data_IF_544676766861
#
_entry.id   IF_544676766861
#
_cell.length_a   1.000
_cell.length_b   1.000
_cell.length_c   1.000
_cell.angle_alpha   90.00
_cell.angle_beta   90.00
_cell.angle_gamma   90.00
#
_symmetry.space_group_name_H-M   'P 1'
#
loop_
_entity.id
_entity.type
_entity.pdbx_description
1 polymer ?
2 non-polymer ?
3 non-polymer ?
4 non-polymer ?
5 non-polymer ?
6 water ?
#
# COMPACT_ATOMS: atom_id res chain seq x y z
N UNK A 17 -15.01 -5.86 19.31
CA UNK A 17 -13.69 -5.23 19.59
C UNK A 17 -12.85 -5.14 18.31
N UNK A 18 -13.18 -4.24 17.34
CA UNK A 18 -12.40 -4.15 16.10
C UNK A 18 -11.00 -3.61 16.37
N UNK A 19 -9.98 -4.16 15.71
CA UNK A 19 -8.60 -3.68 15.84
C UNK A 19 -8.17 -2.79 14.67
N UNK A 20 -9.08 -2.54 13.72
CA UNK A 20 -8.74 -1.73 12.56
C UNK A 20 -9.85 -0.71 12.39
N UNK A 21 -9.92 0.24 13.31
CA UNK A 21 -10.98 1.21 13.21
C UNK A 21 -10.44 2.64 13.17
N UNK A 22 -9.34 2.94 13.88
CA UNK A 22 -8.87 4.32 14.05
C UNK A 22 -7.47 4.42 13.41
N UNK A 23 -7.19 5.50 12.70
CA UNK A 23 -5.85 5.82 12.27
C UNK A 23 -5.28 6.93 13.14
N UNK A 24 -4.05 6.69 13.60
CA UNK A 24 -3.32 7.68 14.40
C UNK A 24 -1.97 8.00 13.74
N UNK A 25 -1.38 9.15 14.08
CA UNK A 25 -0.04 9.49 13.62
C UNK A 25 0.95 8.43 14.11
N UNK A 26 1.71 7.84 13.20
CA UNK A 26 2.70 6.83 13.54
C UNK A 26 3.76 7.34 14.51
N UNK A 27 4.07 8.64 14.45
CA UNK A 27 5.18 9.15 15.25
C UNK A 27 4.76 9.50 16.67
N UNK A 28 3.50 9.83 16.92
CA UNK A 28 3.12 10.35 18.23
C UNK A 28 1.78 9.86 18.75
N UNK A 29 0.92 9.25 17.92
CA UNK A 29 -0.34 8.77 18.44
C UNK A 29 -1.55 9.70 18.31
N UNK A 30 -1.37 10.93 17.81
CA UNK A 30 -2.50 11.83 17.59
C UNK A 30 -3.60 11.11 16.80
N UNK A 31 -4.86 11.26 17.23
CA UNK A 31 -5.97 10.74 16.45
C UNK A 31 -6.12 11.51 15.13
N UNK A 32 -6.23 10.80 13.99
CA UNK A 32 -6.26 11.45 12.68
C UNK A 32 -7.53 11.09 11.91
N UNK A 33 -7.81 9.80 11.71
CA UNK A 33 -8.98 9.46 10.93
C UNK A 33 -9.53 8.09 11.32
N UNK A 34 -10.44 7.55 10.50
CA UNK A 34 -11.12 6.32 10.81
C UNK A 34 -11.28 5.52 9.53
N UNK A 35 -11.25 4.20 9.63
CA UNK A 35 -11.48 3.36 8.47
C UNK A 35 -12.84 3.69 7.82
N UNK A 36 -13.85 3.98 8.66
CA UNK A 36 -15.19 4.23 8.16
C UNK A 36 -15.23 5.46 7.24
N UNK A 37 -14.19 6.30 7.31
CA UNK A 37 -14.16 7.56 6.56
C UNK A 37 -13.31 7.44 5.29
N UNK A 38 -12.87 6.24 4.93
CA UNK A 38 -12.20 6.08 3.64
C UNK A 38 -13.15 6.47 2.50
N UNK A 39 -12.57 7.04 1.44
CA UNK A 39 -13.34 7.60 0.33
C UNK A 39 -12.81 7.11 -1.02
N UNK A 40 -13.57 6.30 -1.79
CA UNK A 40 -13.11 5.84 -3.10
C UNK A 40 -13.14 6.87 -4.25
N UNK A 41 -12.19 7.80 -4.24
CA UNK A 41 -12.01 8.81 -5.29
C UNK A 41 -11.62 8.13 -6.59
N UNK A 42 -12.35 8.39 -7.67
CA UNK A 42 -12.12 7.71 -8.94
C UNK A 42 -12.21 6.18 -8.86
N UNK A 43 -12.95 5.66 -7.87
CA UNK A 43 -13.23 4.24 -7.77
C UNK A 43 -12.27 3.47 -6.87
N UNK A 44 -11.36 4.16 -6.18
CA UNK A 44 -10.40 3.47 -5.34
C UNK A 44 -9.99 4.42 -4.22
N UNK A 45 -9.89 3.92 -2.99
CA UNK A 45 -9.44 4.76 -1.88
C UNK A 45 -7.94 4.98 -1.96
N UNK A 46 -7.21 4.07 -2.62
CA UNK A 46 -5.76 4.15 -2.70
C UNK A 46 -5.31 4.69 -4.05
N UNK A 47 -4.36 5.65 -3.99
CA UNK A 47 -3.73 6.27 -5.16
C UNK A 47 -2.21 6.30 -4.99
N UNK A 48 -1.44 5.82 -5.98
CA UNK A 48 0.01 5.90 -5.90
C UNK A 48 0.50 6.99 -6.85
N UNK A 49 1.26 7.94 -6.30
CA UNK A 49 1.61 9.18 -6.97
C UNK A 49 3.06 9.56 -6.69
N UNK A 50 3.64 10.45 -7.53
CA UNK A 50 4.93 11.02 -7.18
C UNK A 50 4.94 12.54 -7.33
N UNK A 51 5.71 13.18 -6.46
CA UNK A 51 5.90 14.61 -6.53
C UNK A 51 7.07 15.00 -7.44
N UNK A 52 7.28 16.32 -7.67
CA UNK A 52 8.37 16.76 -8.52
C UNK A 52 9.78 16.40 -8.06
N UNK A 53 9.93 16.10 -6.76
CA UNK A 53 11.19 15.62 -6.21
C UNK A 53 11.31 14.10 -6.33
N UNK A 54 10.38 13.47 -7.05
CA UNK A 54 10.43 12.05 -7.34
C UNK A 54 9.99 11.13 -6.21
N UNK A 55 9.55 11.69 -5.09
CA UNK A 55 9.05 10.91 -3.96
C UNK A 55 7.75 10.24 -4.35
N UNK A 56 7.68 8.92 -4.12
CA UNK A 56 6.47 8.14 -4.32
C UNK A 56 5.70 8.00 -3.02
N UNK A 57 4.37 8.20 -3.13
CA UNK A 57 3.50 8.19 -1.96
C UNK A 57 2.34 7.24 -2.25
N UNK A 58 2.02 6.37 -1.27
CA UNK A 58 0.82 5.56 -1.33
C UNK A 58 -0.23 6.30 -0.51
N UNK A 59 -1.16 6.97 -1.22
CA UNK A 59 -2.09 7.91 -0.61
C UNK A 59 -3.44 7.20 -0.45
N UNK A 60 -3.98 7.29 0.76
CA UNK A 60 -5.34 6.87 1.05
C UNK A 60 -6.19 8.13 1.14
N UNK A 61 -7.35 8.12 0.44
CA UNK A 61 -8.29 9.23 0.50
C UNK A 61 -9.33 9.00 1.57
N UNK A 62 -9.53 10.05 2.37
CA UNK A 62 -10.52 10.06 3.45
C UNK A 62 -11.47 11.26 3.26
N UNK A 63 -12.75 11.05 3.59
CA UNK A 63 -13.69 12.15 3.52
C UNK A 63 -13.42 13.18 4.61
N UNK A 64 -12.86 12.71 5.74
CA UNK A 64 -12.76 13.47 6.97
C UNK A 64 -11.49 13.04 7.69
N UNK A 65 -10.93 13.98 8.43
CA UNK A 65 -9.78 13.77 9.28
C UNK A 65 -9.79 14.87 10.32
N UNK A 66 -9.03 14.65 11.37
CA UNK A 66 -8.92 15.52 12.51
C UNK A 66 -7.46 15.48 12.98
N UNK A 67 -7.11 16.40 13.88
CA UNK A 67 -5.83 16.36 14.55
C UNK A 67 -4.67 16.82 13.67
N UNK A 68 -4.98 17.40 12.53
CA UNK A 68 -3.97 17.92 11.60
C UNK A 68 -3.84 19.41 11.83
N UNK A 69 -2.83 20.01 11.20
CA UNK A 69 -2.70 21.43 11.01
C UNK A 69 -2.46 21.65 9.54
N UNK A 70 -3.36 22.43 8.91
CA UNK A 70 -3.28 22.71 7.48
C UNK A 70 -2.52 24.00 7.31
N UNK A 71 -1.48 23.95 6.46
CA UNK A 71 -0.46 24.98 6.42
C UNK A 71 -0.59 25.80 5.15
N UNK A 72 -0.66 27.12 5.36
CA UNK A 72 -0.73 28.08 4.27
C UNK A 72 -2.05 28.00 3.50
N UNK A 73 -1.97 28.50 2.25
CA UNK A 73 -3.12 28.68 1.41
C UNK A 73 -3.06 27.67 0.27
N UNK A 74 -4.22 27.32 -0.30
CA UNK A 74 -4.27 26.27 -1.31
C UNK A 74 -3.49 26.61 -2.55
N UNK A 75 -3.00 25.57 -3.23
CA UNK A 75 -2.31 25.63 -4.49
C UNK A 75 -2.82 24.54 -5.42
N UNK A 76 -2.98 24.86 -6.69
CA UNK A 76 -3.35 23.92 -7.73
C UNK A 76 -2.13 23.26 -8.40
N UNK A 77 -0.93 23.77 -8.13
CA UNK A 77 0.25 23.33 -8.88
C UNK A 77 0.53 21.85 -8.60
N UNK A 78 0.67 21.06 -9.69
CA UNK A 78 1.06 19.65 -9.59
C UNK A 78 -0.01 18.80 -8.91
N UNK A 79 -1.24 19.30 -8.75
CA UNK A 79 -2.23 18.52 -8.05
C UNK A 79 -2.46 17.16 -8.73
N UNK A 80 -2.52 16.13 -7.87
CA UNK A 80 -2.75 14.76 -8.32
C UNK A 80 -4.22 14.49 -8.62
N UNK A 81 -5.12 15.41 -8.22
CA UNK A 81 -6.54 15.17 -8.34
C UNK A 81 -7.17 16.34 -9.08
N UNK A 82 -7.70 16.04 -10.26
CA UNK A 82 -8.22 17.03 -11.18
C UNK A 82 -9.29 17.89 -10.52
N UNK A 83 -9.10 19.21 -10.60
CA UNK A 83 -10.07 20.16 -10.07
C UNK A 83 -9.86 20.55 -8.60
N UNK A 84 -8.86 19.95 -7.92
CA UNK A 84 -8.61 20.25 -6.52
C UNK A 84 -7.30 21.00 -6.30
N UNK A 85 -7.32 21.91 -5.34
CA UNK A 85 -6.17 22.63 -4.85
C UNK A 85 -5.79 21.99 -3.52
N UNK A 86 -4.51 22.04 -3.15
CA UNK A 86 -4.04 21.34 -1.97
C UNK A 86 -3.37 22.28 -0.97
N UNK A 87 -3.42 21.86 0.30
CA UNK A 87 -2.62 22.43 1.38
C UNK A 87 -1.93 21.27 2.09
N UNK A 88 -0.68 21.51 2.47
CA UNK A 88 0.04 20.53 3.30
C UNK A 88 -0.71 20.29 4.61
N UNK A 89 -0.77 19.02 5.01
CA UNK A 89 -1.39 18.62 6.24
C UNK A 89 -0.32 18.00 7.14
N UNK A 90 0.02 18.71 8.23
CA UNK A 90 0.91 18.15 9.23
C UNK A 90 0.10 17.55 10.37
N UNK A 91 0.68 16.57 11.06
CA UNK A 91 0.19 16.17 12.36
C UNK A 91 0.18 17.40 13.24
N UNK A 92 -1.01 17.73 13.82
CA UNK A 92 -1.10 18.93 14.63
C UNK A 92 -0.39 18.83 15.97
N UNK A 93 0.00 17.61 16.37
CA UNK A 93 0.70 17.36 17.60
C UNK A 93 2.21 17.42 17.34
N UNK A 94 2.75 16.59 16.45
CA UNK A 94 4.20 16.47 16.32
C UNK A 94 4.81 17.09 15.07
N UNK A 95 3.98 17.53 14.12
CA UNK A 95 4.50 18.19 12.94
C UNK A 95 4.90 17.24 11.79
N UNK A 96 4.74 15.94 11.98
CA UNK A 96 4.98 14.96 10.92
C UNK A 96 4.13 15.30 9.70
N UNK A 97 4.72 15.25 8.50
CA UNK A 97 3.94 15.52 7.30
C UNK A 97 3.09 14.30 6.93
N UNK A 98 1.77 14.35 7.21
CA UNK A 98 0.90 13.21 7.02
C UNK A 98 0.19 13.15 5.69
N UNK A 99 0.13 14.29 4.95
CA UNK A 99 -0.49 14.29 3.64
C UNK A 99 -0.92 15.69 3.24
N UNK A 100 -2.12 15.79 2.65
CA UNK A 100 -2.62 17.03 2.08
C UNK A 100 -4.12 17.09 2.30
N UNK A 101 -4.62 18.34 2.39
CA UNK A 101 -6.05 18.56 2.32
C UNK A 101 -6.36 19.19 0.95
N UNK A 102 -7.37 18.61 0.32
CA UNK A 102 -7.82 19.03 -1.00
C UNK A 102 -9.15 19.78 -0.90
N UNK A 103 -9.25 20.85 -1.65
CA UNK A 103 -10.47 21.65 -1.68
C UNK A 103 -10.63 22.28 -3.05
N UNK A 104 -11.76 22.96 -3.24
CA UNK A 104 -11.96 23.73 -4.44
C UNK A 104 -12.56 22.95 -5.62
N UNK A 105 -12.87 21.67 -5.37
CA UNK A 105 -13.33 20.76 -6.40
C UNK A 105 -14.83 20.48 -6.33
N UNK A 106 -15.23 19.31 -6.87
CA UNK A 106 -16.64 18.92 -7.03
C UNK A 106 -16.84 17.45 -6.66
N UNK A 107 -17.86 17.19 -5.84
CA UNK A 107 -18.36 15.85 -5.55
C UNK A 107 -17.21 14.90 -5.20
N UNK A 108 -16.53 15.06 -4.06
CA UNK A 108 -16.77 16.11 -3.09
C UNK A 108 -16.03 17.43 -3.35
N UNK A 109 -16.45 18.48 -2.61
CA UNK A 109 -15.72 19.74 -2.67
C UNK A 109 -14.33 19.59 -2.06
N UNK A 110 -14.20 18.76 -1.00
CA UNK A 110 -13.02 18.62 -0.20
C UNK A 110 -12.80 17.16 0.20
N UNK A 111 -11.54 16.80 0.44
CA UNK A 111 -11.18 15.53 1.07
C UNK A 111 -9.73 15.61 1.55
N UNK A 112 -9.28 14.53 2.21
CA UNK A 112 -7.91 14.43 2.68
C UNK A 112 -7.23 13.26 1.97
N UNK A 113 -6.00 13.54 1.49
CA UNK A 113 -5.14 12.48 0.99
C UNK A 113 -3.97 12.25 1.92
N UNK A 114 -4.00 11.12 2.65
CA UNK A 114 -3.03 10.86 3.71
C UNK A 114 -2.10 9.72 3.29
N UNK A 115 -0.85 9.84 3.75
CA UNK A 115 0.21 8.90 3.40
C UNK A 115 0.12 7.67 4.31
N UNK A 116 -0.25 6.52 3.73
CA UNK A 116 -0.67 5.36 4.50
C UNK A 116 0.42 4.92 5.48
N UNK A 117 1.68 4.90 5.06
CA UNK A 117 2.74 4.38 5.92
C UNK A 117 3.14 5.35 7.03
N UNK A 118 2.56 6.54 7.06
CA UNK A 118 2.81 7.50 8.13
C UNK A 118 1.73 7.47 9.22
N UNK A 119 0.75 6.58 9.06
CA UNK A 119 -0.34 6.37 10.02
C UNK A 119 -0.15 5.00 10.66
N UNK A 120 -0.73 4.82 11.86
CA UNK A 120 -0.88 3.53 12.49
C UNK A 120 -2.36 3.23 12.71
N UNK A 121 -2.79 2.03 12.32
CA UNK A 121 -4.18 1.66 12.43
C UNK A 121 -4.39 0.77 13.66
N UNK A 122 -5.53 0.92 14.34
CA UNK A 122 -5.73 0.18 15.56
C UNK A 122 -7.14 0.37 16.12
N UNK A 123 -7.35 -0.14 17.31
CA UNK A 123 -8.69 -0.15 17.92
C UNK A 123 -9.14 1.24 18.36
N UNK A 124 -10.48 1.41 18.46
CA UNK A 124 -11.07 2.69 18.83
C UNK A 124 -10.60 3.12 20.23
N UNK B 21 15.27 -14.82 -0.99
CA UNK B 21 15.77 -14.30 0.30
C UNK B 21 14.97 -14.92 1.44
N UNK B 22 15.61 -15.05 2.60
CA UNK B 22 14.96 -15.57 3.79
C UNK B 22 14.98 -14.49 4.87
N UNK B 23 14.02 -14.60 5.79
CA UNK B 23 13.95 -13.79 6.98
C UNK B 23 14.34 -14.64 8.18
N UNK B 24 15.33 -14.14 8.90
CA UNK B 24 15.83 -14.85 10.08
C UNK B 24 15.53 -14.04 11.33
N UNK B 25 15.38 -14.73 12.45
CA UNK B 25 15.25 -14.03 13.72
C UNK B 25 16.50 -13.16 13.91
N UNK B 26 16.30 -11.86 14.19
CA UNK B 26 17.42 -10.93 14.29
C UNK B 26 18.31 -11.28 15.50
N UNK B 27 17.71 -11.86 16.54
CA UNK B 27 18.41 -12.13 17.78
C UNK B 27 19.23 -13.41 17.73
N UNK B 28 18.76 -14.48 17.07
CA UNK B 28 19.54 -15.71 17.11
C UNK B 28 19.86 -16.32 15.75
N UNK B 29 19.24 -15.81 14.66
CA UNK B 29 19.55 -16.27 13.33
C UNK B 29 18.69 -17.40 12.79
N UNK B 30 17.79 -17.98 13.59
CA UNK B 30 16.98 -19.08 13.09
C UNK B 30 16.17 -18.60 11.90
N UNK B 31 16.08 -19.42 10.85
CA UNK B 31 15.18 -19.12 9.74
C UNK B 31 13.73 -19.13 10.22
N UNK B 32 12.99 -18.09 9.84
CA UNK B 32 11.60 -17.93 10.26
C UNK B 32 10.67 -17.88 9.06
N UNK B 33 10.95 -17.06 8.05
CA UNK B 33 10.08 -17.02 6.89
C UNK B 33 10.85 -16.67 5.63
N UNK B 34 10.13 -16.48 4.52
CA UNK B 34 10.78 -16.33 3.23
C UNK B 34 10.11 -15.19 2.48
N UNK B 35 10.86 -14.49 1.64
CA UNK B 35 10.27 -13.47 0.79
C UNK B 35 9.18 -14.02 -0.13
N UNK B 36 9.32 -15.25 -0.58
CA UNK B 36 8.34 -15.87 -1.48
C UNK B 36 6.96 -15.96 -0.80
N UNK B 37 6.95 -15.88 0.50
CA UNK B 37 5.74 -16.10 1.31
C UNK B 37 5.13 -14.78 1.76
N UNK B 38 5.65 -13.63 1.29
CA UNK B 38 4.99 -12.38 1.60
C UNK B 38 3.54 -12.43 1.09
N UNK B 39 2.66 -11.87 1.90
CA UNK B 39 1.23 -11.93 1.66
C UNK B 39 0.61 -10.53 1.72
N UNK B 40 0.09 -10.00 0.60
CA UNK B 40 -0.54 -8.67 0.64
C UNK B 40 -1.97 -8.65 1.19
N UNK B 41 -2.11 -8.74 2.52
CA UNK B 41 -3.41 -8.68 3.19
C UNK B 41 -3.96 -7.27 3.06
N UNK B 42 -5.20 -7.17 2.61
CA UNK B 42 -5.82 -5.87 2.35
C UNK B 42 -5.07 -5.04 1.31
N UNK B 43 -4.28 -5.68 0.45
CA UNK B 43 -3.62 -4.99 -0.65
C UNK B 43 -2.18 -4.55 -0.33
N UNK B 44 -1.64 -4.93 0.83
CA UNK B 44 -0.28 -4.51 1.16
C UNK B 44 0.32 -5.52 2.12
N UNK B 45 1.62 -5.88 1.93
CA UNK B 45 2.23 -6.76 2.91
C UNK B 45 2.60 -6.04 4.21
N UNK B 46 2.81 -4.71 4.15
CA UNK B 46 3.12 -3.94 5.37
C UNK B 46 1.88 -3.28 5.97
N UNK B 47 1.77 -3.45 7.29
CA UNK B 47 0.71 -2.80 8.08
C UNK B 47 1.34 -2.19 9.33
N UNK B 48 1.22 -0.87 9.43
CA UNK B 48 1.57 -0.17 10.67
C UNK B 48 0.33 -0.11 11.55
N UNK B 49 0.47 -0.65 12.76
CA UNK B 49 -0.68 -0.93 13.64
C UNK B 49 -0.35 -0.48 15.07
N UNK B 50 -1.40 -0.32 15.92
CA UNK B 50 -1.15 -0.11 17.34
C UNK B 50 -2.11 -0.99 18.16
N UNK B 51 -1.62 -1.47 19.29
CA UNK B 51 -2.46 -2.29 20.17
C UNK B 51 -3.17 -1.40 21.20
N UNK B 52 -4.04 -2.00 22.08
CA UNK B 52 -4.78 -1.20 23.04
C UNK B 52 -3.94 -0.47 24.11
N UNK B 53 -2.71 -0.95 24.33
CA UNK B 53 -1.80 -0.27 25.23
C UNK B 53 -1.03 0.84 24.51
N UNK B 54 -1.37 1.08 23.25
CA UNK B 54 -0.78 2.16 22.45
C UNK B 54 0.61 1.83 21.93
N UNK B 55 1.06 0.58 21.98
CA UNK B 55 2.33 0.22 21.36
C UNK B 55 2.14 0.16 19.85
N UNK B 56 3.09 0.75 19.08
CA UNK B 56 3.06 0.73 17.62
C UNK B 56 4.01 -0.30 17.06
N UNK B 57 3.53 -1.05 16.05
CA UNK B 57 4.31 -2.07 15.40
C UNK B 57 4.20 -1.93 13.88
N UNK B 58 5.31 -2.22 13.18
CA UNK B 58 5.30 -2.30 11.74
C UNK B 58 5.39 -3.76 11.38
N UNK B 59 4.27 -4.32 10.91
CA UNK B 59 4.08 -5.74 10.71
C UNK B 59 4.10 -6.04 9.22
N UNK B 60 4.80 -7.10 8.82
CA UNK B 60 4.76 -7.66 7.49
C UNK B 60 4.00 -9.00 7.55
N UNK B 61 3.11 -9.21 6.57
CA UNK B 61 2.31 -10.43 6.52
C UNK B 61 2.98 -11.50 5.65
N UNK B 62 3.04 -12.72 6.20
CA UNK B 62 3.56 -13.88 5.48
C UNK B 62 2.56 -15.02 5.52
N UNK B 63 2.47 -15.83 4.47
CA UNK B 63 1.51 -16.94 4.44
C UNK B 63 1.87 -18.01 5.46
N UNK B 64 3.14 -18.33 5.55
CA UNK B 64 3.71 -19.40 6.37
C UNK B 64 4.90 -18.85 7.12
N UNK B 65 5.34 -19.62 8.11
CA UNK B 65 6.57 -19.41 8.84
C UNK B 65 6.98 -20.70 9.48
N UNK B 66 8.20 -20.72 10.00
CA UNK B 66 8.73 -21.87 10.71
C UNK B 66 9.58 -21.40 11.88
N UNK B 67 9.83 -22.32 12.82
CA UNK B 67 10.74 -22.01 13.90
C UNK B 67 10.18 -21.11 14.97
N UNK B 68 8.87 -20.82 14.95
CA UNK B 68 8.25 -20.06 16.02
C UNK B 68 7.57 -20.98 17.04
N UNK B 69 7.18 -20.40 18.17
CA UNK B 69 6.33 -21.07 19.14
C UNK B 69 5.16 -20.14 19.43
N UNK B 70 3.96 -20.63 19.17
CA UNK B 70 2.73 -19.90 19.39
C UNK B 70 2.21 -20.19 20.78
N UNK B 71 1.94 -19.11 21.52
CA UNK B 71 1.61 -19.25 22.94
C UNK B 71 0.16 -18.81 23.20
N UNK B 72 -0.56 -19.61 23.98
CA UNK B 72 -1.88 -19.22 24.43
C UNK B 72 -2.98 -19.67 23.46
N UNK B 73 -4.23 -19.53 23.90
CA UNK B 73 -5.33 -19.88 23.02
C UNK B 73 -5.60 -18.68 22.11
N UNK B 74 -6.16 -18.91 20.90
CA UNK B 74 -6.47 -17.77 20.02
C UNK B 74 -7.47 -16.81 20.65
N UNK B 75 -7.34 -15.54 20.28
CA UNK B 75 -8.23 -14.49 20.73
C UNK B 75 -8.69 -13.66 19.54
N UNK B 76 -9.95 -13.25 19.57
CA UNK B 76 -10.47 -12.34 18.57
C UNK B 76 -10.39 -10.88 18.98
N UNK B 77 -10.03 -10.61 20.24
CA UNK B 77 -10.11 -9.24 20.76
C UNK B 77 -9.10 -8.35 20.04
N UNK B 78 -9.57 -7.20 19.50
CA UNK B 78 -8.73 -6.18 18.91
C UNK B 78 -7.89 -6.71 17.75
N UNK B 79 -8.36 -7.77 17.06
CA UNK B 79 -7.59 -8.25 15.94
C UNK B 79 -7.40 -7.15 14.90
N UNK B 80 -6.17 -7.04 14.38
CA UNK B 80 -5.88 -6.07 13.34
C UNK B 80 -6.44 -6.51 11.98
N UNK B 81 -6.84 -7.77 11.85
CA UNK B 81 -7.30 -8.34 10.60
C UNK B 81 -8.69 -8.92 10.81
N UNK B 82 -9.68 -8.28 10.20
CA UNK B 82 -11.07 -8.66 10.40
C UNK B 82 -11.31 -10.11 10.00
N UNK B 83 -11.96 -10.85 10.90
CA UNK B 83 -12.33 -12.24 10.67
C UNK B 83 -11.31 -13.25 11.16
N UNK B 84 -10.20 -12.78 11.75
CA UNK B 84 -9.15 -13.66 12.25
C UNK B 84 -8.96 -13.52 13.75
N UNK B 85 -8.64 -14.63 14.41
CA UNK B 85 -8.15 -14.64 15.77
C UNK B 85 -6.62 -14.67 15.76
N UNK B 86 -6.00 -14.19 16.85
CA UNK B 86 -4.55 -14.17 16.92
C UNK B 86 -4.00 -14.95 18.11
N UNK B 87 -2.73 -15.35 17.94
CA UNK B 87 -1.91 -15.94 19.00
C UNK B 87 -0.53 -15.30 18.90
N UNK B 88 0.09 -15.01 20.05
CA UNK B 88 1.44 -14.44 20.05
C UNK B 88 2.45 -15.47 19.52
N UNK B 89 3.41 -14.99 18.71
CA UNK B 89 4.46 -15.83 18.13
C UNK B 89 5.84 -15.43 18.66
N UNK B 90 6.50 -16.34 19.38
CA UNK B 90 7.88 -16.16 19.82
C UNK B 90 8.82 -16.95 18.92
N UNK B 91 10.07 -16.49 18.75
CA UNK B 91 11.10 -17.39 18.22
C UNK B 91 11.16 -18.65 19.09
N UNK B 92 11.04 -19.84 18.48
CA UNK B 92 11.14 -21.09 19.23
C UNK B 92 12.51 -21.36 19.83
N UNK B 93 13.55 -20.78 19.20
CA UNK B 93 14.92 -21.05 19.54
C UNK B 93 15.41 -20.10 20.64
N UNK B 94 15.08 -18.82 20.57
CA UNK B 94 15.59 -17.85 21.52
C UNK B 94 14.53 -17.09 22.33
N UNK B 95 13.26 -17.16 21.96
CA UNK B 95 12.20 -16.51 22.72
C UNK B 95 11.85 -15.09 22.29
N UNK B 96 12.58 -14.52 21.32
CA UNK B 96 12.25 -13.19 20.82
C UNK B 96 10.80 -13.09 20.39
N UNK B 97 10.09 -12.00 20.74
CA UNK B 97 8.72 -11.84 20.25
C UNK B 97 8.73 -11.35 18.82
N UNK B 98 8.41 -12.23 17.86
CA UNK B 98 8.55 -11.89 16.46
C UNK B 98 7.24 -11.49 15.81
N UNK B 99 6.09 -11.76 16.44
CA UNK B 99 4.81 -11.29 15.88
C UNK B 99 3.62 -12.08 16.42
N UNK B 100 2.72 -12.47 15.49
CA UNK B 100 1.48 -13.13 15.83
C UNK B 100 1.12 -14.05 14.68
N UNK B 101 0.38 -15.10 15.02
CA UNK B 101 -0.28 -15.95 14.03
C UNK B 101 -1.75 -15.65 14.04
N UNK B 102 -2.37 -15.71 12.85
CA UNK B 102 -3.77 -15.44 12.62
C UNK B 102 -4.42 -16.68 12.04
N UNK B 103 -5.64 -16.95 12.52
CA UNK B 103 -6.36 -18.12 12.07
C UNK B 103 -7.87 -17.85 12.11
N UNK B 104 -8.59 -18.77 11.48
CA UNK B 104 -10.04 -18.86 11.65
C UNK B 104 -10.79 -18.04 10.61
N UNK B 105 -10.03 -17.51 9.64
CA UNK B 105 -10.59 -16.78 8.51
C UNK B 105 -10.81 -17.65 7.27
N UNK B 106 -11.03 -17.00 6.11
CA UNK B 106 -11.13 -17.65 4.81
C UNK B 106 -10.20 -16.94 3.82
N UNK B 107 -9.53 -17.71 2.97
CA UNK B 107 -8.76 -17.17 1.85
C UNK B 107 -7.86 -16.01 2.30
N UNK B 108 -6.77 -16.24 3.07
CA UNK B 108 -6.44 -17.57 3.59
C UNK B 108 -7.03 -17.84 4.97
N UNK B 109 -6.99 -19.10 5.36
CA UNK B 109 -7.49 -19.46 6.67
C UNK B 109 -6.51 -19.01 7.75
N UNK B 110 -5.20 -19.04 7.45
CA UNK B 110 -4.15 -18.69 8.40
C UNK B 110 -3.03 -17.89 7.73
N UNK B 111 -2.36 -17.06 8.53
CA UNK B 111 -1.16 -16.35 8.10
C UNK B 111 -0.47 -15.76 9.34
N UNK B 112 0.71 -15.18 9.11
CA UNK B 112 1.47 -14.54 10.17
C UNK B 112 1.62 -13.05 9.92
N UNK B 113 1.60 -12.29 11.02
CA UNK B 113 2.03 -10.89 11.01
C UNK B 113 3.29 -10.78 11.86
N UNK B 114 4.43 -10.56 11.19
CA UNK B 114 5.73 -10.56 11.85
C UNK B 114 6.31 -9.14 11.87
N UNK B 115 6.97 -8.81 12.98
CA UNK B 115 7.53 -7.50 13.24
C UNK B 115 8.82 -7.32 12.44
N UNK B 116 8.76 -6.50 11.39
CA UNK B 116 9.85 -6.34 10.43
C UNK B 116 11.18 -6.06 11.10
N UNK B 117 11.20 -5.16 12.08
CA UNK B 117 12.44 -4.77 12.72
C UNK B 117 13.06 -5.84 13.62
N UNK B 118 12.35 -6.95 13.85
CA UNK B 118 12.87 -8.06 14.64
C UNK B 118 13.32 -9.22 13.79
N UNK B 119 13.35 -9.02 12.47
CA UNK B 119 13.82 -10.00 11.52
C UNK B 119 15.05 -9.41 10.80
N UNK B 120 15.83 -10.32 10.23
CA UNK B 120 16.95 -9.94 9.39
C UNK B 120 16.79 -10.66 8.07
N UNK B 121 16.76 -9.91 6.95
CA UNK B 121 16.66 -10.52 5.64
C UNK B 121 18.05 -10.79 5.06
N UNK B 122 18.19 -11.91 4.35
CA UNK B 122 19.46 -12.30 3.80
C UNK B 122 19.34 -13.48 2.86
N UNK B 123 20.42 -13.88 2.20
CA UNK B 123 20.39 -15.05 1.32
C UNK B 123 20.21 -16.36 2.09
N UNK B 124 19.61 -17.34 1.42
CA UNK B 124 19.32 -18.65 1.98
C UNK B 124 20.59 -19.50 2.15
N UNK C 19 -0.32 17.36 -12.41
CA UNK C 19 0.54 16.42 -11.65
C UNK C 19 0.35 14.97 -12.08
N UNK C 20 -0.33 14.71 -13.21
CA UNK C 20 -0.50 13.36 -13.71
C UNK C 20 -0.10 13.31 -15.18
N UNK C 21 1.17 13.61 -15.46
CA UNK C 21 1.66 13.67 -16.83
C UNK C 21 2.60 12.51 -17.14
N UNK C 22 3.37 11.98 -16.16
CA UNK C 22 4.32 10.90 -16.41
C UNK C 22 3.89 9.69 -15.57
N UNK C 23 3.97 8.50 -16.20
CA UNK C 23 3.52 7.26 -15.59
C UNK C 23 4.75 6.39 -15.36
N UNK C 24 4.78 5.74 -14.18
CA UNK C 24 6.01 5.12 -13.71
C UNK C 24 5.70 3.80 -13.01
N UNK C 25 6.55 2.84 -12.96
CA UNK C 25 6.34 1.64 -12.17
C UNK C 25 6.11 1.98 -10.69
N UNK C 26 5.01 1.48 -10.10
CA UNK C 26 4.67 1.77 -8.71
C UNK C 26 5.67 1.16 -7.74
N UNK C 27 6.26 0.04 -8.10
CA UNK C 27 7.17 -0.68 -7.20
C UNK C 27 8.56 -0.07 -7.17
N UNK C 28 9.08 0.45 -8.30
CA UNK C 28 10.47 0.90 -8.31
C UNK C 28 10.67 2.29 -8.92
N UNK C 29 9.65 2.82 -9.62
CA UNK C 29 9.72 4.14 -10.20
C UNK C 29 10.27 4.26 -11.61
N UNK C 30 10.62 3.14 -12.28
CA UNK C 30 11.01 3.17 -13.68
C UNK C 30 10.01 4.00 -14.49
N UNK C 31 10.51 4.89 -15.34
CA UNK C 31 9.68 5.64 -16.26
C UNK C 31 9.11 4.72 -17.33
N UNK C 32 7.78 4.78 -17.57
CA UNK C 32 7.15 3.88 -18.53
C UNK C 32 6.48 4.65 -19.67
N UNK C 33 5.61 5.63 -19.36
CA UNK C 33 4.95 6.35 -20.43
C UNK C 33 4.50 7.74 -19.98
N UNK C 34 3.73 8.42 -20.84
CA UNK C 34 3.38 9.81 -20.61
C UNK C 34 1.99 10.08 -21.19
N UNK C 35 1.40 11.16 -20.69
CA UNK C 35 0.02 11.48 -21.02
C UNK C 35 -0.09 11.79 -22.51
N UNK C 36 0.98 12.34 -23.12
CA UNK C 36 0.99 12.66 -24.54
C UNK C 36 0.69 11.42 -25.40
N UNK C 37 0.96 10.24 -24.85
CA UNK C 37 0.86 8.99 -25.59
C UNK C 37 -0.42 8.23 -25.22
N UNK C 38 -1.26 8.82 -24.35
CA UNK C 38 -2.37 8.06 -23.74
C UNK C 38 -3.59 8.04 -24.67
N UNK C 46 -9.13 5.83 -19.04
CA UNK C 46 -9.08 4.51 -18.36
C UNK C 46 -10.25 3.64 -18.81
N UNK C 47 -9.95 2.36 -19.10
CA UNK C 47 -10.96 1.36 -19.44
C UNK C 47 -11.12 0.36 -18.29
N UNK C 57 -10.10 -4.54 -13.28
CA UNK C 57 -8.90 -3.67 -13.43
C UNK C 57 -9.31 -2.41 -14.20
N UNK C 58 -8.63 -1.30 -13.94
CA UNK C 58 -8.59 -0.17 -14.86
C UNK C 58 -7.31 -0.25 -15.68
N UNK C 59 -7.43 -0.16 -17.01
CA UNK C 59 -6.31 -0.21 -17.94
C UNK C 59 -6.19 1.14 -18.64
N UNK C 60 -4.96 1.64 -18.76
CA UNK C 60 -4.63 2.78 -19.61
C UNK C 60 -3.98 2.27 -20.89
N UNK C 61 -4.46 2.75 -22.06
CA UNK C 61 -3.82 2.41 -23.33
C UNK C 61 -2.89 3.54 -23.77
N UNK C 62 -1.65 3.17 -24.11
CA UNK C 62 -0.65 4.11 -24.61
C UNK C 62 -0.14 3.68 -25.97
N UNK C 63 0.09 4.63 -26.87
CA UNK C 63 0.63 4.32 -28.18
C UNK C 63 2.10 3.91 -28.10
N UNK C 64 2.84 4.49 -27.14
CA UNK C 64 4.27 4.28 -26.98
C UNK C 64 4.56 4.05 -25.51
N UNK C 65 5.64 3.29 -25.24
CA UNK C 65 6.09 3.10 -23.87
C UNK C 65 7.56 2.75 -23.90
N UNK C 66 8.18 2.92 -22.72
CA UNK C 66 9.60 2.59 -22.58
C UNK C 66 9.81 1.83 -21.28
N UNK C 67 11.01 1.24 -21.17
CA UNK C 67 11.44 0.68 -19.91
C UNK C 67 10.75 -0.64 -19.53
N UNK C 68 10.04 -1.25 -20.49
CA UNK C 68 9.42 -2.53 -20.24
C UNK C 68 10.32 -3.63 -20.81
N UNK C 69 9.97 -4.86 -20.46
CA UNK C 69 10.50 -6.03 -21.12
C UNK C 69 9.31 -6.88 -21.53
N UNK C 70 9.21 -7.11 -22.85
CA UNK C 70 8.11 -7.88 -23.42
C UNK C 70 8.53 -9.34 -23.52
N UNK C 71 7.72 -10.24 -22.93
CA UNK C 71 8.16 -11.63 -22.83
C UNK C 71 7.15 -12.55 -23.54
N UNK C 72 7.67 -13.60 -24.20
CA UNK C 72 6.85 -14.66 -24.74
C UNK C 72 6.25 -14.35 -26.11
N UNK C 73 5.55 -15.32 -26.69
CA UNK C 73 4.91 -15.15 -27.98
C UNK C 73 3.50 -14.60 -27.78
N UNK C 74 2.94 -13.89 -28.76
CA UNK C 74 1.60 -13.32 -28.61
C UNK C 74 0.51 -14.36 -28.39
N UNK C 75 -0.52 -13.96 -27.63
CA UNK C 75 -1.69 -14.78 -27.37
C UNK C 75 -2.96 -13.97 -27.60
N UNK C 76 -3.98 -14.66 -28.13
CA UNK C 76 -5.30 -14.07 -28.31
C UNK C 76 -6.24 -14.33 -27.13
N UNK C 77 -5.82 -15.17 -26.17
CA UNK C 77 -6.74 -15.69 -25.16
C UNK C 77 -7.29 -14.57 -24.28
N UNK C 78 -8.63 -14.48 -24.22
CA UNK C 78 -9.36 -13.53 -23.38
C UNK C 78 -8.97 -12.06 -23.63
N UNK C 79 -8.52 -11.76 -24.85
CA UNK C 79 -8.08 -10.39 -25.11
C UNK C 79 -9.23 -9.42 -24.88
N UNK C 80 -8.97 -8.32 -24.17
CA UNK C 80 -9.97 -7.30 -23.90
C UNK C 80 -10.20 -6.41 -25.13
N UNK C 81 -9.35 -6.51 -26.15
CA UNK C 81 -9.43 -5.62 -27.30
C UNK C 81 -9.57 -6.48 -28.56
N UNK C 82 -10.73 -6.35 -29.21
CA UNK C 82 -11.09 -7.26 -30.31
C UNK C 82 -10.10 -7.07 -31.46
N UNK C 83 -9.56 -8.19 -31.96
CA UNK C 83 -8.61 -8.18 -33.06
C UNK C 83 -7.15 -8.06 -32.63
N UNK C 84 -6.88 -8.02 -31.32
CA UNK C 84 -5.50 -7.88 -30.84
C UNK C 84 -5.06 -9.12 -30.05
N UNK C 85 -3.80 -9.52 -30.30
CA UNK C 85 -3.09 -10.47 -29.45
C UNK C 85 -2.23 -9.69 -28.47
N UNK C 86 -1.89 -10.32 -27.33
CA UNK C 86 -1.12 -9.66 -26.30
C UNK C 86 0.14 -10.44 -25.94
N UNK C 87 1.11 -9.68 -25.42
CA UNK C 87 2.32 -10.23 -24.80
C UNK C 87 2.51 -9.56 -23.44
N UNK C 88 2.98 -10.29 -22.44
CA UNK C 88 3.22 -9.75 -21.11
C UNK C 88 4.29 -8.66 -21.13
N UNK C 89 4.00 -7.57 -20.41
CA UNK C 89 4.95 -6.45 -20.26
C UNK C 89 5.37 -6.34 -18.79
N UNK C 90 6.67 -6.61 -18.53
CA UNK C 90 7.22 -6.41 -17.19
C UNK C 90 7.98 -5.10 -17.14
N UNK C 91 8.06 -4.56 -15.92
CA UNK C 91 9.03 -3.51 -15.67
C UNK C 91 10.43 -4.02 -15.98
N UNK C 92 11.20 -3.30 -16.80
CA UNK C 92 12.58 -3.70 -17.10
C UNK C 92 13.54 -3.54 -15.92
N UNK C 93 13.16 -2.70 -14.95
CA UNK C 93 14.04 -2.37 -13.83
C UNK C 93 13.85 -3.37 -12.69
N UNK C 94 12.59 -3.70 -12.35
CA UNK C 94 12.33 -4.53 -11.16
C UNK C 94 11.56 -5.82 -11.44
N UNK C 95 11.02 -5.98 -12.66
CA UNK C 95 10.30 -7.20 -13.02
C UNK C 95 8.80 -7.22 -12.69
N UNK C 96 8.28 -6.19 -12.02
CA UNK C 96 6.84 -6.09 -11.77
C UNK C 96 6.03 -6.25 -13.07
N UNK C 97 4.91 -6.98 -13.00
CA UNK C 97 4.04 -7.12 -14.16
C UNK C 97 3.16 -5.89 -14.30
N UNK C 98 3.43 -5.03 -15.30
CA UNK C 98 2.72 -3.75 -15.42
C UNK C 98 1.54 -3.79 -16.40
N UNK C 99 1.50 -4.80 -17.26
CA UNK C 99 0.45 -4.87 -18.26
C UNK C 99 0.87 -5.74 -19.45
N UNK C 100 0.47 -5.30 -20.65
CA UNK C 100 0.59 -6.11 -21.86
C UNK C 100 0.89 -5.22 -23.05
N UNK C 101 1.54 -5.81 -24.05
CA UNK C 101 1.67 -5.14 -25.35
C UNK C 101 0.71 -5.84 -26.31
N UNK C 102 -0.01 -5.04 -27.09
CA UNK C 102 -1.04 -5.52 -27.99
C UNK C 102 -0.62 -5.29 -29.44
N UNK C 103 -0.95 -6.25 -30.30
CA UNK C 103 -0.57 -6.20 -31.71
C UNK C 103 -1.52 -7.02 -32.59
N UNK C 110 -0.52 -1.35 -33.07
CA UNK C 110 0.02 -1.81 -31.76
C UNK C 110 -0.24 -0.75 -30.69
N UNK C 111 -0.29 -1.20 -29.44
CA UNK C 111 -0.34 -0.29 -28.31
C UNK C 111 -0.01 -1.07 -27.05
N UNK C 112 0.12 -0.33 -25.93
CA UNK C 112 0.39 -0.92 -24.63
C UNK C 112 -0.83 -0.69 -23.75
N UNK C 113 -1.26 -1.78 -23.10
CA UNK C 113 -2.37 -1.75 -22.15
C UNK C 113 -1.84 -2.00 -20.74
N UNK C 114 -1.74 -0.93 -19.92
CA UNK C 114 -1.08 -1.01 -18.65
C UNK C 114 -2.09 -0.87 -17.51
N UNK C 115 -1.82 -1.61 -16.43
CA UNK C 115 -2.70 -1.71 -15.27
C UNK C 115 -2.53 -0.46 -14.40
N UNK C 116 -3.62 0.32 -14.24
CA UNK C 116 -3.59 1.55 -13.45
C UNK C 116 -2.97 1.34 -12.06
N UNK C 117 -3.33 0.26 -11.38
CA UNK C 117 -2.93 0.05 -10.00
C UNK C 117 -1.50 -0.50 -9.90
N UNK C 118 -0.81 -0.66 -11.02
CA UNK C 118 0.59 -1.06 -11.02
C UNK C 118 1.50 0.13 -11.31
N UNK C 119 0.92 1.32 -11.51
CA UNK C 119 1.65 2.51 -11.92
C UNK C 119 1.50 3.59 -10.85
N UNK C 120 2.42 4.56 -10.90
CA UNK C 120 2.34 5.81 -10.17
C UNK C 120 2.35 6.95 -11.18
N UNK C 121 1.57 7.97 -10.92
CA UNK C 121 1.50 9.13 -11.82
C UNK C 121 2.12 10.32 -11.11
N UNK C 122 2.81 11.18 -11.88
CA UNK C 122 3.33 12.42 -11.34
C UNK C 122 3.64 13.45 -12.42
N UNK C 123 4.15 14.63 -12.03
CA UNK C 123 4.36 15.72 -12.97
C UNK C 123 5.49 15.47 -13.97
N UNK C 124 5.46 16.22 -15.10
CA UNK C 124 6.48 16.07 -16.14
C UNK C 124 7.86 16.38 -15.56
X LIG D 1 2.26 13.09 15.11
X LIG E 1 3.03 16.96 -6.30
X LIG E 1 2.22 17.14 -5.41
X LIG E 1 0.87 17.04 -5.72
X LIG E 1 -0.18 17.19 -4.83
X LIG E 1 -1.32 16.94 -5.20
X LIG E 1 0.19 17.56 -3.44
X LIG E 1 1.45 18.37 -3.31
X LIG E 1 2.58 17.63 -4.01
X LIG E 1 3.84 18.37 -4.05
X LIG E 1 7.80 20.71 -4.54
X LIG E 1 6.47 20.76 -4.97
X LIG E 1 5.62 19.77 -4.51
X LIG E 1 6.08 18.81 -3.63
X LIG E 1 3.41 20.15 -5.48
X LIG E 1 4.95 16.93 -2.61
X LIG E 1 7.39 18.75 -3.19
X LIG E 1 8.25 19.72 -3.67
X LIG E 1 4.95 17.89 -3.33
X LIG E 1 4.17 19.53 -4.77
X LIG F 1 8.15 14.73 2.47
X LIG F 1 7.87 15.68 1.31
X LIG F 1 9.35 15.22 3.30
X LIG F 1 8.46 13.31 1.96
X LIG F 1 6.94 14.63 3.36
X LIG G 1 15.55 -16.35 17.73
X LIG H 1 -3.69 -6.11 25.11
X LIG H 1 -2.65 -5.73 25.96
X LIG H 1 -1.34 -5.70 25.50
X LIG H 1 -1.07 -6.07 24.20
X LIG H 1 -2.57 -8.71 19.27
X LIG H 1 -2.54 -7.23 19.67
X LIG H 1 -4.01 -5.38 19.36
X LIG H 1 -0.55 -6.54 21.48
X LIG H 1 -2.70 -7.04 21.10
X LIG H 1 -3.59 -6.43 18.92
X LIG H 1 -4.04 -8.40 16.01
X LIG H 1 -4.08 -6.98 17.74
X LIG H 1 -2.94 -5.40 27.26
X LIG H 1 -3.37 -6.45 23.81
X LIG H 1 -4.40 -6.84 23.03
X LIG H 1 -2.08 -6.47 23.33
X LIG H 1 -1.70 -6.74 21.90
X LIG H 1 -3.59 -8.07 17.08
X LIG H 1 -2.53 -8.84 17.76
X LIG I 1 6.84 -6.37 22.92
X LIG I 1 7.81 -5.29 22.45
X LIG I 1 5.41 -5.83 22.85
X LIG I 1 7.01 -7.57 22.00
X LIG I 1 7.18 -6.79 24.35
X LIG J 1 9.60 -1.54 -11.51
X LIG K 1 -7.90 -11.12 -19.31
X LIG K 1 -6.89 -10.70 -19.86
X LIG K 1 -6.98 -10.11 -21.10
X LIG K 1 -5.97 -9.47 -21.80
X LIG K 1 -6.22 -8.88 -22.83
X LIG K 1 -4.60 -9.55 -21.21
X LIG K 1 -4.40 -10.75 -20.31
X LIG K 1 -5.48 -10.76 -19.24
X LIG K 1 -5.37 -11.89 -18.31
X LIG K 1 -4.50 -14.81 -14.82
X LIG K 1 -4.86 -13.48 -15.04
X LIG K 1 -5.06 -13.09 -16.35
X LIG K 1 -4.88 -13.96 -17.41
X LIG K 1 -5.58 -10.71 -16.31
X LIG K 1 -5.22 -13.67 -19.79
X LIG K 1 -4.49 -15.26 -17.20
X LIG K 1 -4.32 -15.68 -15.88
X LIG K 1 -5.16 -13.23 -18.67
X LIG K 1 -5.40 -11.76 -16.91
X LIG L 1 -0.01 -10.80 -11.73
X LIG L 1 0.25 -9.71 -12.74
X LIG L 1 -1.46 -11.32 -11.89
X LIG L 1 0.97 -11.95 -11.97
X LIG L 1 0.19 -10.26 -10.32
#
# INVERSE_FOLDING_TARGET
>A
AMPLDAGGQNSTQMVLAPGASIFRCRQCGQTISRRDWLLPMGGDHEHVVFNPAGMIFRVWCFSLAQGLRLIGAPSGEFSWFKGYDWTIALCGQCGSHLGWHYEGGSQPQTFFGLIKDRLAEGPAD
>B
AMPLDAGGQNSTQMVLAPGASIFRCRQCGQTISRRDWLLPMGGDHEHVVFNPAGMIFRVWCFSLAQGLRLIGAPSGEFSWFKGYDWTIALCGQCGSHLGWHYEGGSQPQTFFGLIKDRLAEGPAD
>C
AMPLDAGGQNSTQMVLAPGASIFRCRQCGQTISRRDWLLPMGGDHEHVVFNPAGMIFRVWCFSLAQGLRLIGAPSGEFSWFKGYDWTIALCGQCGSHLGWHYEGGSQPQTFFGLIKDRLAEGPAD
>D hetero
1 ZN ZN
>E hetero
1 EF2 O01 C02 N03 C04 O05 C06 C07 C08 N09 C11 C12 C13 C14 O16 O18 C19 C20 C3 C4
>F hetero
1 PO4 P O1 O2 O3 O4
>G hetero
1 ZN ZN
>H hetero
1 W1T C1 C2 C3 C4 C9 C8 O2 O1 N1 C12 O3 N2 N3 C6 F1 C5 C7 C11 C10
>I hetero
1 PO4 P O1 O2 O3 O4
>J hetero
1 ZN ZN
>K hetero
1 EF2 O01 C02 N03 C04 O05 C06 C07 C08 N09 C11 C12 C13 C14 O16 O18 C19 C20 C3 C4
>L hetero
1 PO4 P O1 O2 O3 O4
#
